data_IF_938004776028
#
_entry.id   IF_938004776028
#
_cell.length_a   1.000
_cell.length_b   1.000
_cell.length_c   1.000
_cell.angle_alpha   90.00
_cell.angle_beta   90.00
_cell.angle_gamma   90.00
#
_symmetry.space_group_name_H-M   'P 1'
#
loop_
_entity.id
_entity.type
_entity.pdbx_description
1 polymer ?
#
# COMPACT_ATOMS: atom_id res chain seq x y z
N UNK A 1 -13.40 -17.49 43.74
CA UNK A 1 -13.28 -16.69 42.73
C UNK A 1 -11.93 -16.66 42.52
N UNK A 2 -11.46 -18.25 41.75
CA UNK A 2 -9.93 -18.53 41.97
C UNK A 2 -8.74 -18.18 40.63
N UNK A 3 -7.35 -17.81 41.09
CA UNK A 3 -6.41 -17.00 40.24
C UNK A 3 -6.65 -17.62 38.85
N UNK A 4 -7.18 -19.00 38.41
CA UNK A 4 -7.68 -19.94 37.20
C UNK A 4 -8.71 -19.39 36.48
N UNK A 5 -9.68 -18.74 36.98
CA UNK A 5 -10.62 -17.95 36.57
C UNK A 5 -10.24 -16.96 35.96
N UNK A 6 -9.35 -15.88 36.37
CA UNK A 6 -8.98 -14.96 36.08
C UNK A 6 -7.67 -14.74 34.77
N UNK A 7 -6.79 -15.96 34.89
CA UNK A 7 -5.97 -16.62 33.86
C UNK A 7 -6.63 -17.17 32.58
N UNK A 8 -7.66 -17.97 32.93
CA UNK A 8 -8.73 -18.08 31.69
C UNK A 8 -9.58 -17.07 30.92
N UNK A 9 -9.86 -15.92 31.72
CA UNK A 9 -10.30 -14.63 31.08
C UNK A 9 -9.02 -14.00 30.36
N UNK A 10 -8.26 -14.08 31.11
CA UNK A 10 -7.15 -12.95 30.38
C UNK A 10 -6.82 -13.96 29.10
N UNK A 11 -6.30 -14.94 29.35
CA UNK A 11 -6.12 -15.71 28.00
C UNK A 11 -7.53 -15.85 26.57
N UNK A 12 -8.70 -15.82 27.24
CA UNK A 12 -9.63 -15.84 26.46
C UNK A 12 -9.99 -14.56 25.34
N UNK A 13 -9.99 -13.67 26.91
CA UNK A 13 -10.14 -11.94 26.41
C UNK A 13 -8.76 -11.79 25.12
N UNK A 14 -7.16 -12.48 25.41
CA UNK A 14 -5.91 -12.04 24.32
C UNK A 14 -6.46 -12.48 23.48
N UNK A 15 -7.44 -14.09 22.78
CA UNK A 15 -7.51 -14.40 21.86
C UNK A 15 -8.42 -14.17 20.95
N UNK A 16 -9.68 -13.45 21.44
CA UNK A 16 -10.65 -12.81 21.01
C UNK A 16 -10.53 -11.57 20.38
N UNK A 17 -9.50 -10.50 21.23
CA UNK A 17 -9.20 -9.26 20.64
C UNK A 17 -8.07 -9.70 19.66
N UNK A 18 -7.22 -10.32 19.46
CA UNK A 18 -6.65 -10.91 18.27
C UNK A 18 -7.57 -11.20 16.82
N UNK A 19 -8.46 -12.54 16.88
CA UNK A 19 -9.18 -12.70 15.96
C UNK A 19 -10.33 -10.96 15.63
N UNK A 20 -10.18 -10.53 16.42
CA UNK A 20 -11.13 -8.95 15.94
C UNK A 20 -9.73 -8.02 15.48
N UNK A 21 -8.73 -8.51 15.66
CA UNK A 21 -7.83 -7.28 15.59
C UNK A 21 -7.30 -7.63 13.74
N UNK A 22 -7.25 -8.92 13.67
CA UNK A 22 -7.26 -9.44 11.94
C UNK A 22 -8.38 -9.07 11.70
N UNK A 23 -9.31 -9.36 11.54
CA UNK A 23 -10.54 -8.37 10.74
C UNK A 23 -10.52 -7.27 10.61
N UNK A 24 -10.53 -6.74 11.74
CA UNK A 24 -10.31 -5.41 11.23
C UNK A 24 -8.77 -4.65 10.24
N UNK A 25 -8.17 -5.73 10.28
CA UNK A 25 -7.14 -5.46 9.49
C UNK A 25 -7.26 -5.87 7.81
N UNK A 26 -8.08 -6.98 7.79
CA UNK A 26 -9.13 -7.22 6.35
C UNK A 26 -10.25 -5.62 6.35
N UNK A 27 -10.82 -5.46 7.15
CA UNK A 27 -11.78 -4.46 6.58
C UNK A 27 -10.67 -2.88 6.43
N UNK A 28 -10.12 -2.60 6.65
CA UNK A 28 -9.04 -1.39 6.21
C UNK A 28 -8.56 -1.78 4.85
N UNK A 29 -8.31 -3.28 4.70
CA UNK A 29 -7.75 -3.19 2.94
C UNK A 29 -8.67 -3.37 2.37
N UNK A 30 -9.72 -4.15 2.92
CA UNK A 30 -10.90 -3.70 1.66
C UNK A 30 -11.05 -2.43 1.07
N UNK A 31 -11.11 -1.88 2.56
CA UNK A 31 -11.55 0.09 2.13
C UNK A 31 -10.53 0.40 0.96
N UNK A 32 -9.34 0.64 2.00
CA UNK A 32 -8.30 0.91 1.07
C UNK A 32 -8.39 0.43 -0.44
N UNK A 33 -8.42 -0.92 -0.86
CA UNK A 33 -8.40 -1.30 -2.30
C UNK A 33 -9.22 -0.72 -3.14
N UNK A 34 -10.71 -0.47 -2.38
CA UNK A 34 -11.77 0.38 -2.98
C UNK A 34 -11.17 1.78 -3.38
N UNK A 35 -10.74 2.79 -2.21
CA UNK A 35 -10.39 4.04 -2.35
C UNK A 35 -9.44 3.98 -3.38
N UNK A 36 -8.13 2.80 -3.58
CA UNK A 36 -8.04 2.87 -4.49
C UNK A 36 -8.31 2.72 -5.95
N UNK A 37 -9.13 1.88 -6.39
CA UNK A 37 -9.86 1.28 -7.61
C UNK A 37 -10.45 2.60 -8.04
N UNK A 38 -11.13 3.36 -7.31
CA UNK A 38 -12.25 4.62 -7.59
C UNK A 38 -10.55 5.83 -8.00
N UNK A 39 -9.76 5.40 -7.07
CA UNK A 39 -8.23 6.92 -7.84
C UNK A 39 -7.98 6.51 -8.78
N UNK A 40 -7.82 4.98 -8.58
CA UNK A 40 -7.06 4.16 -10.82
C UNK A 40 -8.39 4.78 -11.58
N UNK A 41 -9.45 4.16 -11.60
CA UNK A 41 -10.66 4.51 -12.53
C UNK A 41 -10.66 6.71 -13.07
N UNK A 42 -10.53 6.91 -11.44
CA UNK A 42 -10.93 8.27 -11.86
C UNK A 42 -9.60 9.05 -12.74
N UNK A 43 -8.31 8.09 -12.39
CA UNK A 43 -6.99 9.20 -12.98
C UNK A 43 -6.92 8.30 -14.28
N UNK A 44 -7.43 7.12 -14.93
CA UNK A 44 -7.79 6.81 -15.97
C UNK A 44 -5.93 5.93 -16.07
N UNK A 45 -5.66 5.19 -15.15
CA UNK A 45 -4.50 4.65 -14.48
C UNK A 45 -4.55 3.13 -14.66
N UNK A 46 -4.32 2.65 -16.21
CA UNK A 46 -4.28 1.05 -16.54
C UNK A 46 -3.62 0.26 -14.99
N UNK A 47 -2.07 1.39 -14.98
CA UNK A 47 -1.19 0.30 -14.01
C UNK A 47 -1.28 0.17 -12.54
N UNK A 48 -2.16 0.95 -12.25
CA UNK A 48 -2.93 1.22 -11.00
C UNK A 48 -3.71 -0.21 -10.79
N UNK A 49 -4.58 -0.31 -12.20
CA UNK A 49 -5.94 -0.88 -12.07
C UNK A 49 -5.28 -2.56 -12.27
N UNK A 50 -4.08 -2.90 -12.64
CA UNK A 50 -3.35 -4.39 -12.66
C UNK A 50 -2.92 -4.32 -11.39
N UNK A 51 -2.23 -3.34 -11.16
CA UNK A 51 -1.71 -3.98 -9.47
C UNK A 51 -2.76 -4.17 -8.23
N UNK A 52 -3.71 -3.50 -8.79
CA UNK A 52 -4.87 -4.06 -7.51
C UNK A 52 -5.44 -4.92 -8.00
N UNK A 53 -5.55 -5.73 -9.01
CA UNK A 53 -6.03 -7.57 -9.17
C UNK A 53 -4.70 -8.03 -8.52
N UNK A 54 -3.47 -7.87 -8.74
CA UNK A 54 -2.50 -8.49 -8.18
C UNK A 54 -2.61 -8.60 -6.74
N UNK A 55 -2.84 -7.08 -6.61
CA UNK A 55 -3.03 -6.98 -4.45
C UNK A 55 -4.01 -7.91 -4.17
N UNK A 56 -5.19 -8.15 -4.85
CA UNK A 56 -6.49 -8.52 -4.80
C UNK A 56 -6.17 -10.21 -4.48
N UNK A 57 -5.46 -10.17 -5.84
CA UNK A 57 -4.96 -11.80 -5.32
C UNK A 57 -4.34 -12.21 -4.46
N UNK A 58 -3.13 -11.44 -3.50
CA UNK A 58 -2.25 -11.44 -2.57
C UNK A 58 -2.98 -11.49 -1.51
N UNK A 59 -4.18 -10.61 -1.43
CA UNK A 59 -5.41 -10.34 -0.08
C UNK A 59 -5.70 -12.01 -0.02
N UNK A 60 -6.22 -12.52 -1.09
CA UNK A 60 -7.08 -13.67 -1.25
C UNK A 60 -5.94 -14.97 -0.58
N UNK A 61 -5.03 -14.82 -1.11
CA UNK A 61 -3.10 -16.04 -0.99
C UNK A 61 -3.53 -15.81 0.83
N UNK A 62 -3.00 -14.55 1.25
CA UNK A 62 -3.42 -14.66 2.60
C UNK A 62 -4.27 -14.92 3.45
N UNK A 63 -5.58 -14.80 3.16
CA UNK A 63 -6.80 -14.99 3.77
C UNK A 63 -6.66 -16.97 3.29
N UNK A 64 -6.43 -17.26 2.44
CA UNK A 64 -6.31 -19.23 2.45
C UNK A 64 -5.17 -19.24 3.46
N UNK A 65 -3.79 -18.56 3.75
CA UNK A 65 -2.85 -19.46 4.52
C UNK A 65 -3.71 -18.87 6.50
N UNK A 66 -4.05 -17.77 6.19
CA UNK A 66 -4.36 -17.44 7.65
C UNK A 66 -5.66 -18.37 8.59
N UNK A 67 -6.36 -18.51 7.44
CA UNK A 67 -7.45 -20.36 7.37
C UNK A 67 -6.41 -21.18 8.26
N UNK A 68 -5.45 -21.33 7.35
CA UNK A 68 -5.15 -22.57 7.56
C UNK A 68 -3.87 -22.21 9.41
N UNK A 69 -3.40 -21.30 9.31
CA UNK A 69 -2.53 -21.04 10.56
C UNK A 69 -3.70 -20.96 12.26
N UNK A 70 -5.16 -20.57 11.56
CA UNK A 70 -5.65 -20.13 12.55
C UNK A 70 -5.85 -21.95 12.99
N UNK A 71 -6.32 -22.59 12.34
CA UNK A 71 -6.88 -24.12 12.69
C UNK A 71 -5.76 -24.49 12.87
N UNK A 72 -4.94 -24.19 12.95
CA UNK A 72 -3.50 -24.97 13.54
C UNK A 72 -3.31 -24.86 14.70
N UNK A 73 -3.26 -23.54 15.06
CA UNK A 73 -3.51 -22.96 16.18
C UNK A 73 -4.81 -23.39 17.35
N UNK A 74 -5.30 -23.36 16.81
CA UNK A 74 -6.88 -23.97 18.04
C UNK A 74 -6.77 -25.66 18.24
N UNK A 75 -6.64 -26.26 17.03
CA UNK A 75 -5.60 -27.67 17.11
C UNK A 75 -4.78 -27.95 18.01
N UNK A 76 -3.78 -27.36 18.24
CA UNK A 76 -2.71 -27.29 19.42
C UNK A 76 -2.92 -26.92 20.78
N UNK A 77 -4.01 -26.26 20.63
CA UNK A 77 -4.29 -25.35 22.17
C UNK A 77 -5.36 -26.22 23.43
N UNK A 78 -4.61 -26.25 24.28
CA UNK A 78 -4.89 -27.42 25.80
C UNK A 78 -6.20 -27.48 26.16
N UNK A 79 -6.76 -26.35 26.06
CA UNK A 79 -8.38 -26.13 26.28
C UNK A 79 -9.25 -26.54 25.32
N UNK A 80 -9.73 -27.30 24.62
CA UNK A 80 -10.67 -28.43 24.27
C UNK A 80 -11.87 -27.64 24.12
N UNK A 81 -12.29 -27.01 25.17
CA UNK A 81 -13.70 -26.55 25.00
C UNK A 81 -13.88 -24.97 24.62
N UNK A 82 -13.16 -24.35 25.00
CA UNK A 82 -12.85 -22.64 24.47
C UNK A 82 -12.54 -22.80 23.17
N UNK A 83 -11.88 -23.96 22.58
CA UNK A 83 -11.47 -23.55 21.49
C UNK A 83 -12.39 -24.15 20.68
N UNK A 84 -13.55 -25.06 20.81
CA UNK A 84 -14.48 -25.58 19.84
C UNK A 84 -15.41 -24.07 20.24
N UNK A 85 -15.95 -24.00 21.35
CA UNK A 85 -16.61 -22.45 21.37
C UNK A 85 -16.46 -21.36 19.99
N UNK A 86 -15.30 -21.04 20.20
CA UNK A 86 -14.71 -20.26 19.62
C UNK A 86 -14.57 -20.18 17.78
N UNK A 87 -14.41 -21.43 17.77
CA UNK A 87 -14.48 -22.09 16.57
C UNK A 87 -15.97 -22.26 16.06
N UNK A 88 -16.75 -22.48 17.18
CA UNK A 88 -18.58 -22.35 16.33
C UNK A 88 -18.69 -21.00 15.88
N UNK A 89 -18.40 -19.88 17.01
CA UNK A 89 -18.78 -18.69 16.78
C UNK A 89 -18.20 -18.06 15.26
N UNK A 90 -16.41 -18.24 15.27
CA UNK A 90 -15.97 -17.57 14.10
C UNK A 90 -15.70 -18.02 12.85
N UNK A 91 -16.17 -20.01 12.59
CA UNK A 91 -15.81 -20.32 11.56
C UNK A 91 -16.66 -19.70 10.14
N UNK A 92 -17.57 -19.25 10.18
CA UNK A 92 -18.68 -18.87 9.12
C UNK A 92 -17.58 -17.16 8.60
N UNK A 93 -17.39 -16.47 9.89
CA UNK A 93 -16.70 -15.32 9.48
C UNK A 93 -15.42 -15.31 8.83
N UNK A 94 -14.09 -16.15 9.21
CA UNK A 94 -13.15 -16.48 8.69
C UNK A 94 -13.10 -17.24 7.42
N UNK A 95 -13.78 -18.20 7.17
CA UNK A 95 -14.09 -18.47 6.06
C UNK A 95 -15.16 -17.50 5.15
N UNK A 96 -15.92 -16.75 4.93
CA UNK A 96 -16.65 -15.70 4.15
C UNK A 96 -15.49 -14.90 3.35
N UNK A 97 -14.78 -14.49 4.33
CA UNK A 97 -13.89 -13.62 3.97
C UNK A 97 -13.20 -13.68 2.43
N UNK A 98 -12.35 -15.22 2.34
CA UNK A 98 -11.71 -15.28 1.23
C UNK A 98 -12.63 -15.49 0.09
N UNK A 99 -13.87 -16.37 0.10
CA UNK A 99 -14.85 -16.62 -0.78
C UNK A 99 -15.27 -15.50 -1.30
N UNK A 100 -14.78 -14.18 -0.40
CA UNK A 100 -15.56 -12.68 -0.87
C UNK A 100 -14.12 -12.04 -1.64
N UNK A 101 -13.32 -12.28 -1.36
CA UNK A 101 -12.08 -11.90 -1.70
C UNK A 101 -11.85 -12.58 -3.29
N UNK A 102 -12.30 -13.84 -3.40
CA UNK A 102 -12.10 -15.10 -4.58
C UNK A 102 -12.64 -14.58 -5.52
N UNK A 103 -14.30 -14.21 -5.31
CA UNK A 103 -15.35 -13.48 -6.15
C UNK A 103 -14.74 -12.27 -6.75
N UNK A 104 -14.68 -11.53 -5.63
CA UNK A 104 -13.99 -9.91 -6.10
C UNK A 104 -12.41 -10.24 -7.11
N UNK A 105 -11.77 -11.17 -6.66
CA UNK A 105 -10.71 -10.84 -7.71
C UNK A 105 -11.04 -11.56 -8.85
N UNK A 106 -12.40 -12.49 -9.26
CA UNK A 106 -12.77 -12.58 -10.69
C UNK A 106 -13.24 -11.31 -11.23
N UNK A 107 -14.08 -11.02 -10.65
CA UNK A 107 -14.86 -9.67 -11.16
C UNK A 107 -14.00 -8.31 -11.35
N UNK A 108 -13.00 -8.41 -10.58
CA UNK A 108 -12.00 -7.31 -10.71
C UNK A 108 -11.16 -7.36 -11.88
N UNK A 109 -10.64 -8.54 -12.64
CA UNK A 109 -10.02 -9.12 -13.24
C UNK A 109 -10.84 -9.16 -14.60
N UNK A 110 -11.91 -9.62 -14.46
CA UNK A 110 -12.88 -9.46 -15.57
C UNK A 110 -12.72 -7.95 -16.14
N UNK A 111 -13.54 -7.03 -14.93
CA UNK A 111 -13.26 -5.85 -15.42
C UNK A 111 -11.84 -4.42 -16.01
N UNK A 112 -11.18 -5.06 -15.27
CA UNK A 112 -10.24 -4.89 -15.31
C UNK A 112 -9.46 -5.36 -16.83
N UNK A 113 -9.83 -6.19 -17.37
CA UNK A 113 -9.08 -6.94 -18.61
C UNK A 113 -9.87 -5.88 -19.90
N UNK A 114 -11.64 -5.78 -19.74
CA UNK A 114 -12.39 -4.94 -20.44
C UNK A 114 -11.99 -3.43 -20.46
N UNK A 115 -11.39 -2.82 -19.11
CA UNK A 115 -10.91 -1.35 -19.19
C UNK A 115 -9.64 -1.31 -19.48
N UNK A 116 -8.68 -2.41 -19.74
CA UNK A 116 -7.50 -2.17 -20.03
C UNK A 116 -7.52 -1.24 -21.98
N UNK A 117 -8.67 -2.39 -22.63
CA UNK A 117 -8.53 -1.81 -23.72
C UNK A 117 -9.07 -0.66 -24.06
N UNK A 118 -9.93 -0.07 -23.09
CA UNK A 118 -10.53 1.33 -23.38
C UNK A 118 -9.79 2.48 -23.05
N UNK A 119 -8.54 2.23 -22.34
CA UNK A 119 -7.65 3.02 -21.50
C UNK A 119 -6.76 3.15 -22.59
N UNK A 120 -6.14 1.73 -23.19
CA UNK A 120 -4.94 1.99 -24.12
C UNK A 120 -5.28 2.78 -25.25
N UNK A 121 -6.66 2.89 -25.86
CA UNK A 121 -7.32 3.50 -26.94
C UNK A 121 -7.26 4.70 -26.64
N UNK A 122 -7.39 5.90 -25.55
CA UNK A 122 -7.86 6.49 -24.98
C UNK A 122 -6.46 7.29 -24.34
N UNK A 123 -5.45 6.67 -24.43
CA UNK A 123 -3.72 7.06 -24.27
C UNK A 123 -3.45 7.20 -25.53
N UNK A 124 -3.88 6.78 -26.13
CA UNK A 124 -3.36 6.56 -27.98
C UNK A 124 -3.61 7.66 -28.39
N UNK A 125 -4.97 8.05 -28.24
CA UNK A 125 -5.77 9.37 -28.63
C UNK A 125 -5.39 10.72 -28.07
N UNK A 126 -5.01 10.62 -26.63
CA UNK A 126 -4.63 12.10 -26.54
C UNK A 126 -3.24 12.39 -26.15
N UNK A 127 -1.96 11.67 -26.54
CA UNK A 127 -0.58 11.85 -26.62
C UNK A 127 0.04 11.22 -28.12
N UNK A 128 -0.32 12.37 -28.99
CA UNK A 128 0.00 11.48 -30.18
C UNK A 128 1.07 12.73 -31.00
N UNK A 129 1.84 13.42 -30.27
CA UNK A 129 2.79 14.46 -30.82
C UNK A 129 4.16 14.37 -30.11
N UNK A 130 4.45 13.51 -28.73
CA UNK A 130 5.89 13.43 -27.81
C UNK A 130 5.60 11.89 -27.19
N UNK A 131 6.05 11.06 -27.93
CA UNK A 131 6.65 9.97 -27.74
C UNK A 131 7.54 10.03 -25.88
N UNK A 132 8.62 10.54 -26.66
CA UNK A 132 9.71 10.94 -24.96
C UNK A 132 8.84 11.52 -23.64
N UNK A 133 7.68 12.54 -23.92
CA UNK A 133 6.77 13.02 -22.94
C UNK A 133 6.31 12.18 -22.53
N UNK A 134 5.73 11.55 -23.46
CA UNK A 134 4.41 10.25 -22.95
C UNK A 134 5.47 9.27 -21.69
N UNK A 135 6.30 9.44 -22.35
CA UNK A 135 7.36 7.44 -21.19
C UNK A 135 7.87 8.15 -20.04
N UNK A 136 8.42 9.52 -20.21
CA UNK A 136 8.32 10.58 -18.69
C UNK A 136 7.10 10.50 -17.84
N UNK A 137 6.08 10.60 -18.49
CA UNK A 137 4.65 10.86 -17.56
C UNK A 137 4.43 9.22 -17.14
N UNK A 138 4.69 8.03 -17.96
CA UNK A 138 4.09 7.09 -17.50
C UNK A 138 5.17 6.50 -16.17
N UNK A 139 6.71 7.03 -15.97
CA UNK A 139 7.19 6.52 -15.45
C UNK A 139 6.71 7.35 -14.11
N UNK A 140 6.58 8.55 -14.12
CA UNK A 140 6.15 9.45 -12.87
C UNK A 140 4.57 8.63 -12.18
N UNK A 141 3.80 8.55 -13.32
CA UNK A 141 2.38 7.63 -12.59
C UNK A 141 2.44 5.98 -12.33
N UNK A 142 3.72 5.17 -12.88
CA UNK A 142 4.38 4.32 -12.36
C UNK A 142 4.64 4.17 -10.86
N UNK A 143 5.56 5.27 -10.85
CA UNK A 143 6.17 5.58 -9.46
C UNK A 143 5.21 5.66 -8.49
N UNK A 144 4.33 6.97 -8.54
CA UNK A 144 3.33 7.54 -7.87
C UNK A 144 2.11 6.15 -7.51
N UNK A 145 1.74 5.34 -8.45
CA UNK A 145 1.29 4.30 -8.06
C UNK A 145 1.85 3.01 -7.05
N UNK A 146 3.10 3.16 -7.56
CA UNK A 146 3.87 1.90 -6.84
C UNK A 146 4.31 2.52 -5.06
N UNK A 147 4.11 3.81 -5.00
CA UNK A 147 3.80 3.89 -3.52
C UNK A 147 2.67 4.03 -2.71
N UNK A 148 1.72 4.25 -3.45
CA UNK A 148 0.34 4.06 -2.99
C UNK A 148 0.35 2.20 -2.46
N UNK A 149 0.93 1.59 -3.53
CA UNK A 149 0.58 0.23 -3.05
C UNK A 149 1.73 -0.05 -1.50
N UNK A 150 2.88 0.35 -1.67
CA UNK A 150 3.90 0.81 -0.40
C UNK A 150 3.00 1.20 0.48
N UNK A 151 2.13 2.04 0.51
CA UNK A 151 1.71 2.64 2.10
C UNK A 151 0.65 1.50 2.50
N UNK A 152 0.26 0.80 1.68
CA UNK A 152 -0.32 -0.57 2.19
C UNK A 152 0.20 -1.18 2.75
N UNK A 153 1.43 -2.00 1.77
CA UNK A 153 1.82 -3.20 2.49
C UNK A 153 2.90 -3.26 3.69
N UNK A 154 3.59 -1.86 3.37
CA UNK A 154 4.25 -1.43 4.55
C UNK A 154 3.40 -1.47 5.72
N UNK A 155 2.52 -0.67 5.95
CA UNK A 155 1.85 -0.29 6.89
C UNK A 155 1.17 -1.25 7.40
N UNK A 156 0.43 -2.71 6.29
CA UNK A 156 -0.31 -3.37 6.64
C UNK A 156 1.09 -4.58 7.62
N UNK A 157 2.08 -5.15 7.08
CA UNK A 157 3.15 -5.70 7.58
C UNK A 157 3.43 -5.02 9.10
N UNK A 158 3.63 -3.96 9.21
CA UNK A 158 3.70 -3.00 10.59
C UNK A 158 3.18 -3.26 11.82
N UNK A 159 1.64 -3.29 11.33
CA UNK A 159 0.75 -3.95 12.02
C UNK A 159 0.19 -4.81 12.74
N UNK A 160 0.63 -5.65 11.44
CA UNK A 160 0.60 -7.25 12.00
C UNK A 160 1.87 -7.59 12.77
N UNK A 161 2.90 -6.81 13.08
CA UNK A 161 4.27 -7.24 13.59
C UNK A 161 3.45 -6.39 15.26
N UNK A 162 3.63 -5.56 14.76
CA UNK A 162 2.94 -4.65 15.85
C UNK A 162 2.24 -5.35 16.86
N UNK A 163 0.63 -5.85 16.38
CA UNK A 163 -0.53 -7.16 16.99
C UNK A 163 0.37 -8.38 17.58
N UNK A 164 1.48 -8.81 16.75
CA UNK A 164 2.07 -10.03 17.76
C UNK A 164 3.04 -9.71 18.81
N UNK A 165 3.97 -7.98 18.96
CA UNK A 165 4.68 -7.71 20.03
C UNK A 165 3.96 -7.06 20.81
N UNK A 166 2.78 -6.38 20.75
CA UNK A 166 1.31 -5.79 21.90
C UNK A 166 1.66 -7.10 23.36
N UNK A 167 1.98 -8.14 22.89
CA UNK A 167 1.81 -9.62 23.94
C UNK A 167 2.48 -8.67 25.19
N UNK A 168 3.59 -8.12 24.85
CA UNK A 168 4.45 -7.70 26.20
C UNK A 168 4.23 -6.35 26.05
N UNK A 169 3.76 -5.18 26.38
CA UNK A 169 4.06 -4.16 25.96
C UNK A 169 5.01 -3.38 26.61
N UNK A 170 5.65 -3.95 27.79
CA UNK A 170 6.64 -2.90 28.29
C UNK A 170 8.20 -3.11 27.58
N UNK A 171 7.67 -3.96 26.50
CA UNK A 171 9.15 -4.17 25.88
C UNK A 171 9.71 -2.98 24.86
N UNK A 172 10.56 -2.33 24.56
CA UNK A 172 11.61 -1.86 24.01
C UNK A 172 11.38 -1.68 22.70
N UNK A 173 10.93 -3.08 22.49
CA UNK A 173 10.74 -3.31 20.97
C UNK A 173 9.42 -2.93 20.43
N UNK A 174 8.12 -2.92 20.91
CA UNK A 174 6.90 -2.37 20.56
C UNK A 174 7.16 -0.56 20.41
N UNK A 175 7.73 -0.09 21.14
CA UNK A 175 8.23 1.62 21.07
C UNK A 175 8.56 1.52 19.95
N UNK A 176 10.15 1.00 19.46
CA UNK A 176 10.37 1.20 18.16
C UNK A 176 9.78 0.66 17.16
N UNK A 177 8.71 -0.40 17.08
CA UNK A 177 8.20 -0.77 15.64
C UNK A 177 7.50 0.11 15.92
N UNK A 178 6.12 0.58 16.65
CA UNK A 178 5.13 1.60 17.05
C UNK A 178 5.66 3.10 16.15
N UNK A 179 7.15 3.44 16.31
CA UNK A 179 7.63 5.07 15.93
C UNK A 179 7.70 4.73 14.58
N UNK A 180 8.07 3.45 14.03
CA UNK A 180 8.43 3.22 12.64
C UNK A 180 7.30 3.49 11.57
N UNK A 181 5.92 3.27 12.27
CA UNK A 181 4.50 3.37 11.69
C UNK A 181 4.58 5.01 10.20
N UNK A 182 4.76 6.17 11.62
CA UNK A 182 4.66 7.51 11.68
C UNK A 182 5.53 7.87 10.24
N UNK A 183 6.84 7.12 10.91
CA UNK A 183 8.12 7.44 10.07
C UNK A 183 8.04 7.26 8.78
N UNK A 184 7.77 5.92 7.95
CA UNK A 184 7.06 5.48 6.86
C UNK A 184 5.66 6.42 6.56
N UNK A 185 5.00 6.43 6.69
CA UNK A 185 4.00 7.44 5.55
C UNK A 185 4.52 8.27 5.67
N UNK A 186 4.98 9.10 6.43
CA UNK A 186 6.25 10.91 6.50
C UNK A 186 6.61 10.44 5.06
N UNK A 187 7.72 9.70 4.85
CA UNK A 187 8.49 9.36 4.11
C UNK A 187 7.97 9.36 2.59
N UNK A 188 6.73 8.05 2.58
CA UNK A 188 6.57 8.03 1.64
C UNK A 188 5.70 9.16 1.18
N UNK A 189 4.71 10.03 1.64
CA UNK A 189 4.12 11.16 1.35
C UNK A 189 5.17 12.29 0.83
N UNK A 190 5.68 12.35 1.69
CA UNK A 190 6.87 13.41 1.58
C UNK A 190 8.00 12.97 -0.16
N UNK A 191 7.88 11.81 -0.51
CA UNK A 191 8.95 10.93 -1.80
C UNK A 191 7.39 11.90 -3.16
N UNK A 192 6.45 11.44 -2.60
CA UNK A 192 5.61 11.48 -3.76
C UNK A 192 5.58 13.39 -3.69
N UNK A 193 5.25 13.89 -2.76
CA UNK A 193 5.17 15.61 -3.21
C UNK A 193 7.26 16.18 -3.58
N UNK A 194 8.03 15.61 -3.29
CA UNK A 194 9.40 15.87 -4.03
C UNK A 194 9.64 15.63 -5.20
N UNK A 195 9.08 14.54 -5.40
CA UNK A 195 9.07 13.84 -7.39
C UNK A 195 7.93 14.97 -7.87
N UNK A 196 7.00 15.46 -7.23
CA UNK A 196 5.62 16.12 -7.93
C UNK A 196 6.93 17.38 -8.36
N UNK A 197 7.23 18.04 -6.85
CA UNK A 197 7.82 19.17 -7.59
C UNK A 197 9.43 19.02 -7.85
N UNK A 198 10.06 17.81 -8.53
CA UNK A 198 11.38 18.01 -9.22
C UNK A 198 12.35 18.49 -8.16
N UNK A 199 12.55 18.12 -6.59
CA UNK A 199 13.88 18.14 -5.99
C UNK A 199 14.61 17.16 -5.68
N UNK A 200 15.44 17.13 -6.52
CA UNK A 200 16.26 15.93 -7.16
C UNK A 200 17.28 15.51 -5.16
N UNK A 201 17.52 16.89 -4.88
CA UNK A 201 18.22 16.94 -3.66
C UNK A 201 17.37 15.79 -2.06
N UNK A 202 15.85 16.67 -2.18
CA UNK A 202 15.40 15.68 -1.42
C UNK A 202 14.66 14.63 -1.62
N UNK A 203 14.31 14.31 -2.71
CA UNK A 203 14.64 13.16 -3.25
C UNK A 203 15.29 12.09 -2.88
N UNK A 204 16.56 12.30 -3.23
CA UNK A 204 17.48 11.22 -2.82
C UNK A 204 17.66 11.09 -1.59
N UNK A 205 17.36 11.79 -0.33
CA UNK A 205 17.33 11.57 0.95
C UNK A 205 16.26 11.01 1.60
N UNK A 206 14.92 10.92 0.79
CA UNK A 206 13.93 10.04 0.94
C UNK A 206 14.13 8.69 0.38
N UNK A 207 15.01 8.92 -0.70
CA UNK A 207 15.34 7.37 -1.07
C UNK A 207 16.04 6.59 -0.21
N UNK A 208 17.43 7.40 0.45
CA UNK A 208 17.89 7.15 1.60
C UNK A 208 17.08 6.55 3.02
N UNK A 209 16.01 7.28 2.87
CA UNK A 209 15.35 6.74 3.88
C UNK A 209 14.43 5.76 4.04
N UNK A 210 13.98 5.36 2.47
CA UNK A 210 13.75 4.19 2.04
C UNK A 210 14.48 2.83 2.05
N UNK A 211 15.33 2.77 2.36
CA UNK A 211 16.72 1.65 2.29
C UNK A 211 16.31 1.29 3.71
N UNK A 212 16.78 2.91 4.77
CA UNK A 212 16.63 2.40 6.25
C UNK A 212 15.93 1.48 6.63
N UNK A 213 14.32 1.70 6.13
CA UNK A 213 13.22 1.09 5.95
C UNK A 213 12.97 -0.16 5.67
N UNK A 214 13.66 -0.57 4.05
CA UNK A 214 13.60 -1.65 3.73
C UNK A 214 15.09 -2.69 4.55
N UNK A 215 15.85 -1.80 5.01
CA UNK A 215 16.91 -2.41 5.87
C UNK A 215 16.24 -3.37 7.43
N UNK A 216 15.19 -2.28 7.93
CA UNK A 216 14.53 -2.55 9.08
C UNK A 216 13.72 -3.81 8.81
N UNK A 217 12.99 -3.55 8.24
CA UNK A 217 12.18 -4.90 7.84
C UNK A 217 12.96 -6.14 7.16
N UNK A 218 13.90 -6.08 6.52
CA UNK A 218 14.68 -7.25 6.47
C UNK A 218 15.24 -7.88 7.93
N UNK A 219 15.84 -7.06 9.20
CA UNK A 219 16.53 -7.21 10.33
C UNK A 219 15.31 -7.65 11.51
N UNK A 220 13.96 -7.15 11.15
CA UNK A 220 12.39 -7.87 11.56
C UNK A 220 12.53 -9.54 10.98
N UNK A 221 12.59 -9.68 9.54
CA UNK A 221 12.05 -10.36 8.80
C UNK A 221 13.64 -12.01 9.53
N UNK A 222 14.48 -11.87 9.62
CA UNK A 222 15.63 -12.40 10.02
C UNK A 222 15.61 -12.48 11.36
N UNK A 223 15.21 -11.54 12.14
CA UNK A 223 15.03 -12.06 13.85
C UNK A 223 13.32 -12.75 14.09
N UNK A 224 12.69 -12.77 13.02
CA UNK A 224 11.83 -14.15 13.11
C UNK A 224 12.38 -15.24 12.81
N UNK A 225 13.13 -15.71 12.03
CA UNK A 225 13.63 -17.29 11.84
C UNK A 225 14.95 -17.17 12.81
N UNK A 226 15.42 -16.10 13.43
CA UNK A 226 16.95 -16.76 14.11
C UNK A 226 16.31 -17.02 15.65
N UNK A 227 14.87 -16.65 16.50
CA UNK A 227 14.58 -16.39 17.53
C UNK A 227 14.43 -18.15 18.07
N UNK A 228 15.59 -19.00 18.57
CA UNK A 228 15.77 -20.19 19.11
C UNK A 228 14.43 -19.89 20.62
N UNK A 229 13.79 -19.10 20.88
CA UNK A 229 13.30 -18.68 22.09
C UNK A 229 12.17 -18.17 22.37
N UNK A 230 11.22 -17.85 21.80
CA UNK A 230 10.17 -17.77 22.03
C UNK A 230 8.89 -18.06 21.45
N UNK A 231 7.81 -18.65 22.08
CA UNK A 231 6.55 -19.42 20.70
C UNK A 231 5.81 -18.54 20.29
N UNK A 232 5.77 -16.71 20.57
CA UNK A 232 4.58 -16.11 20.55
C UNK A 232 4.58 -15.80 18.66
N UNK A 233 5.63 -15.70 17.93
CA UNK A 233 5.78 -15.68 16.43
C UNK A 233 5.33 -17.07 16.20
N UNK A 234 5.25 -18.28 16.23
CA UNK A 234 4.49 -19.67 16.16
C UNK A 234 3.66 -19.63 14.88
N UNK A 235 2.71 -18.78 15.67
CA UNK A 235 1.03 -19.28 15.18
C UNK A 235 0.90 -18.57 13.62
N UNK A 236 1.94 -17.10 13.39
CA UNK A 236 1.20 -16.53 12.18
C UNK A 236 2.52 -16.06 11.47
N UNK A 237 3.17 -16.95 11.59
CA UNK A 237 5.10 -16.43 10.66
C UNK A 237 4.88 -16.98 9.33
N UNK A 238 3.95 -17.92 8.94
CA UNK A 238 3.59 -18.04 7.12
C UNK A 238 3.25 -16.95 6.76
N UNK A 239 2.06 -16.24 6.99
CA UNK A 239 1.35 -15.22 6.44
C UNK A 239 2.08 -13.74 6.95
N UNK A 240 2.83 -13.73 8.00
CA UNK A 240 3.42 -12.44 7.98
C UNK A 240 4.44 -12.30 7.00
N UNK A 241 5.49 -13.59 6.90
CA UNK A 241 6.61 -13.65 6.70
C UNK A 241 5.99 -13.06 4.22
N UNK A 242 4.83 -14.60 4.14
CA UNK A 242 4.03 -13.65 2.63
C UNK A 242 3.77 -12.53 2.16
N UNK A 243 3.42 -11.26 3.78
CA UNK A 243 3.00 -9.59 3.75
C UNK A 243 4.85 -9.00 3.33
N UNK A 244 5.51 -9.37 4.28
CA UNK A 244 6.41 -8.60 4.13
C UNK A 244 7.48 -8.86 3.36
N UNK A 245 7.91 -10.40 2.10
CA UNK A 245 7.93 -10.36 1.89
C UNK A 245 7.53 -10.09 0.35
N UNK A 246 6.56 -9.12 0.41
CA UNK A 246 5.75 -8.73 -0.98
C UNK A 246 5.87 -7.02 -0.83
N UNK A 247 5.87 -6.90 0.62
CA UNK A 247 5.96 -5.24 0.56
C UNK A 247 8.08 -4.73 0.18
N UNK A 248 8.30 -5.60 1.14
CA UNK A 248 10.17 -5.77 0.58
C UNK A 248 10.52 -5.41 -0.83
N UNK A 249 9.66 -6.16 -1.84
CA UNK A 249 9.66 -6.73 -3.45
C UNK A 249 9.19 -5.48 -3.96
N UNK A 250 7.89 -5.04 -3.47
CA UNK A 250 7.42 -3.63 -4.02
C UNK A 250 8.41 -2.71 -3.46
N UNK A 251 8.49 -2.40 -2.36
CA UNK A 251 9.79 -1.38 -2.07
C UNK A 251 10.86 -0.75 -2.72
N UNK A 252 11.62 -2.41 -3.27
CA UNK A 252 12.71 -2.70 -4.18
C UNK A 252 12.29 -1.65 -5.67
N UNK A 253 11.07 -2.28 -5.88
CA UNK A 253 10.95 -1.46 -6.93
C UNK A 253 10.06 -0.21 -7.08
N UNK A 254 10.55 0.29 -6.24
CA UNK A 254 9.93 2.12 -5.83
C UNK A 254 11.08 2.66 -5.64
N UNK A 255 12.34 2.54 -5.17
CA UNK A 255 13.75 2.33 -4.93
C UNK A 255 13.94 2.72 -6.42
N UNK A 256 14.22 1.26 -7.66
CA UNK A 256 14.45 1.28 -8.57
C UNK A 256 13.54 2.46 -9.66
N UNK A 257 12.54 2.66 -9.47
CA UNK A 257 11.75 3.73 -10.22
C UNK A 257 12.16 4.91 -10.19
N UNK A 258 12.47 5.30 -8.52
CA UNK A 258 12.75 6.62 -7.77
C UNK A 258 14.07 7.38 -8.85
N UNK A 259 14.75 6.41 -8.98
CA UNK A 259 16.29 6.55 -9.57
C UNK A 259 15.76 6.79 -10.90
N UNK A 260 14.89 6.19 -12.06
CA UNK A 260 14.24 6.67 -13.23
C UNK A 260 13.90 7.92 -13.04
N UNK A 261 13.05 8.12 -11.86
CA UNK A 261 12.25 9.58 -11.92
C UNK A 261 13.35 10.59 -11.79
N UNK A 262 14.30 10.54 -11.45
CA UNK A 262 15.64 11.32 -11.21
C UNK A 262 16.16 11.65 -11.89
N UNK A 263 16.54 10.35 -13.24
CA UNK A 263 17.30 10.61 -14.25
C UNK A 263 16.02 11.26 -15.48
N UNK A 264 15.30 11.12 -15.45
CA UNK A 264 14.38 12.23 -16.42
C UNK A 264 13.68 13.30 -15.67
N UNK A 265 14.55 13.82 -14.47
CA UNK A 265 13.91 15.03 -14.13
C UNK A 265 14.75 16.60 -15.00
N UNK A 266 14.07 17.70 -15.04
CA UNK A 266 14.99 18.62 -16.02
C UNK A 266 15.09 18.51 -17.62
N UNK A 267 13.63 17.80 -18.29
CA UNK A 267 13.43 17.41 -18.96
C UNK A 267 12.31 17.77 -19.56
N UNK A 268 11.40 18.84 -18.85
CA UNK A 268 10.24 19.51 -19.22
C UNK A 268 8.94 19.31 -18.89
N UNK A 269 8.94 17.98 -17.71
CA UNK A 269 8.01 17.46 -17.38
C UNK A 269 7.27 18.65 -16.14
N UNK A 270 7.53 19.35 -15.66
CA UNK A 270 6.96 20.36 -15.20
C UNK A 270 5.97 20.88 -15.87
N UNK A 271 5.63 21.41 -16.79
CA UNK A 271 5.14 22.20 -17.90
C UNK A 271 3.61 21.30 -17.87
N UNK A 272 3.70 19.75 -17.91
CA UNK A 272 2.67 19.22 -18.14
C UNK A 272 1.82 18.24 -16.75
N UNK A 273 2.54 18.41 -15.44
CA UNK A 273 1.88 17.68 -14.03
C UNK A 273 1.28 19.46 -13.55
N UNK A 274 2.09 20.26 -13.87
CA UNK A 274 1.20 22.02 -13.42
C UNK A 274 0.69 22.48 -14.73
N UNK A 275 -0.28 22.88 -15.16
CA UNK A 275 -0.83 23.20 -15.95
C UNK A 275 -1.13 25.38 -15.27
N UNK A 276 -0.04 25.83 -16.46
CA UNK A 276 -0.36 27.40 -15.49
C UNK A 276 -1.92 27.53 -14.94
N UNK A 277 -2.17 28.30 -13.64
CA UNK A 277 -3.54 28.92 -13.68
C UNK A 277 -3.78 29.61 -14.64
N UNK A 278 -4.79 29.39 -15.60
CA UNK A 278 -5.43 29.88 -16.60
C UNK A 278 -6.06 31.11 -15.90
N UNK A 279 -5.34 32.36 -15.78
CA UNK A 279 -5.72 33.68 -15.21
C UNK A 279 -4.49 34.46 -14.85
N UNK A 280 -4.03 35.46 -16.14
CA UNK A 280 -3.39 36.43 -16.55
C UNK A 280 -2.45 36.30 -17.70
N UNK A 281 -2.54 35.21 -18.38
CA UNK A 281 -1.58 35.48 -19.67
C UNK A 281 -2.62 35.82 -21.16
N UNK A 282 -3.74 35.57 -21.32
CA UNK A 282 -4.68 35.81 -21.84
C UNK A 282 -4.94 37.66 -22.36
N UNK A 283 -4.79 38.48 -21.09
CA UNK A 283 -4.99 40.09 -21.17
C UNK A 283 -3.59 40.59 -21.29
N UNK A 284 -2.60 40.13 -21.20
CA UNK A 284 -1.41 41.14 -22.06
C UNK A 284 -1.02 40.24 -23.00
N UNK A 285 -1.43 39.50 -24.07
CA UNK A 285 -1.93 39.81 -25.96
C UNK A 285 -2.54 40.40 -26.06
N UNK A 286 -3.61 41.04 -25.40
CA UNK A 286 -4.92 41.58 -25.90
C UNK A 286 -4.77 42.68 -25.76
N UNK A 287 -4.20 43.51 -24.85
CA UNK A 287 -3.31 44.22 -24.06
C UNK A 287 -2.39 44.80 -24.69
N UNK A 288 -1.48 44.37 -26.01
CA UNK A 288 -0.87 44.92 -26.77
C UNK A 288 -0.94 45.16 -28.09
N UNK A 289 -2.01 44.60 -28.36
CA UNK A 289 -2.90 44.87 -29.56
C UNK A 289 -3.95 46.21 -30.06
N UNK A 290 -4.19 46.59 -29.26
CA UNK A 290 -5.40 47.97 -28.75
C UNK A 290 -3.90 49.23 -28.70
N UNK A 291 -4.23 49.65 -30.15
CA UNK A 291 -3.39 50.93 -30.49
C UNK A 291 -2.52 51.68 -30.13
N UNK A 292 -2.04 52.69 -30.87
CA UNK A 292 -2.32 53.51 -31.72
C UNK A 292 -1.50 53.68 -33.41
N UNK A 293 -2.27 52.99 -34.05
CA UNK A 293 -2.04 53.78 -35.62
C UNK A 293 -3.07 54.41 -35.94
N UNK A 294 -2.91 56.15 -35.35
CA UNK A 294 -3.49 57.31 -36.07
C UNK A 294 -2.86 57.42 -37.39
N UNK A 295 -3.44 57.48 -38.20
CA UNK A 295 -2.66 58.30 -40.02
C UNK A 295 -2.83 56.54 -40.87
N UNK A 296 -3.14 56.63 -41.85
CA UNK A 296 -3.90 57.34 -43.14
C UNK A 296 -4.86 56.65 -43.74
N UNK A 297 -5.24 57.90 -44.80
CA UNK A 297 -6.42 57.72 -45.82
C UNK A 297 -7.90 57.75 -45.46
N UNK A 298 -8.99 58.91 -45.30
CA UNK A 298 -8.54 59.65 -46.59
C UNK A 298 -9.53 60.87 -45.52
#
# INVERSE_FOLDING_TARGET
MSLWDDLDDDSQSNGTMRLQSFLGLYIFALLYELALSYDALRRKNTIQLVGLCICNLGLFTYGLLQIKEIKDTISSSTNRDLGDHLKDLYHIEIIIVPVILGVGTVCMSFFTWKLRAEFSWSIYKNVSADLQMKRRYFTYQVYIALLKFDFFFVFGTQLQILLVIFQAPEDMDFVVNASVIPITIGTLVLSAQFCKREKTKSLMFMMFLMLLIVGFLVLILLRMYSRKDSTDFSSFRKSLTLFAGVSLLLMVLTIANSVVCILNFNKGLKNHVHPPKKGKTVSLELESQETPTRFLLN
#
